data_IF_074664118773
#
_entry.id   IF_074664118773
#
_cell.length_a   1.000
_cell.length_b   1.000
_cell.length_c   1.000
_cell.angle_alpha   90.00
_cell.angle_beta   90.00
_cell.angle_gamma   90.00
#
_symmetry.space_group_name_H-M   'P 1'
#
loop_
_entity.id
_entity.type
_entity.pdbx_description
1 polymer ?
#
# COMPACT_ATOMS: atom_id res chain seq x y z
N UNK A 1 1.04 42.81 27.30
CA UNK A 1 0.56 44.59 26.90
C UNK A 1 0.85 43.94 25.52
N UNK A 2 0.41 44.95 24.80
CA UNK A 2 0.13 45.34 23.36
C UNK A 2 1.58 46.19 23.01
N UNK A 3 1.74 45.79 21.73
CA UNK A 3 0.71 46.46 20.57
C UNK A 3 1.50 46.14 19.40
N UNK A 4 0.87 45.97 18.59
CA UNK A 4 0.69 45.36 16.77
C UNK A 4 1.27 46.93 16.15
N UNK A 5 1.89 46.55 14.99
CA UNK A 5 2.49 47.30 13.98
C UNK A 5 2.68 46.66 12.45
N UNK A 6 1.15 47.32 11.93
CA UNK A 6 1.08 47.71 10.64
C UNK A 6 2.03 47.72 9.66
N UNK A 7 1.71 46.82 8.45
CA UNK A 7 2.16 46.35 7.34
C UNK A 7 0.80 45.56 6.58
N UNK A 8 -0.27 45.48 7.20
CA UNK A 8 -1.36 44.51 6.40
C UNK A 8 -2.65 45.47 6.75
N UNK A 9 -2.90 46.80 5.69
CA UNK A 9 -3.90 47.35 5.11
C UNK A 9 -3.96 48.00 3.52
N UNK A 10 -3.10 47.37 2.57
CA UNK A 10 -3.08 47.91 0.85
C UNK A 10 -2.95 47.09 -0.09
N UNK A 11 -3.54 45.55 0.79
CA UNK A 11 -4.24 44.89 -0.55
C UNK A 11 -5.61 44.27 -0.51
N UNK A 12 -6.48 44.84 0.16
CA UNK A 12 -7.86 44.27 0.40
C UNK A 12 -9.15 45.11 -0.55
N UNK A 13 -8.41 46.04 -1.50
CA UNK A 13 -9.56 46.90 -2.11
C UNK A 13 -9.72 46.82 -3.21
N UNK A 14 -9.35 45.63 -3.78
CA UNK A 14 -9.72 45.99 -5.70
C UNK A 14 -10.34 44.09 -5.90
N UNK A 15 -10.24 43.78 -4.99
CA UNK A 15 -11.03 42.09 -5.59
C UNK A 15 -12.43 42.05 -5.32
N UNK A 16 -12.88 42.94 -5.20
CA UNK A 16 -14.48 43.36 -4.87
C UNK A 16 -15.34 44.28 -5.82
N UNK A 17 -15.21 43.68 -7.05
CA UNK A 17 -16.39 44.05 -7.85
C UNK A 17 -15.88 43.91 -9.22
N UNK A 18 -15.64 42.68 -9.44
CA UNK A 18 -15.48 42.17 -11.00
C UNK A 18 -16.17 40.89 -11.58
N UNK A 19 -17.35 40.26 -11.31
CA UNK A 19 -17.35 39.14 -12.43
C UNK A 19 -17.34 38.45 -11.37
N UNK A 20 -18.83 37.81 -10.97
CA UNK A 20 -18.97 36.23 -11.38
C UNK A 20 -18.63 35.33 -12.58
N UNK A 21 -17.81 34.50 -12.33
CA UNK A 21 -17.64 33.62 -12.85
C UNK A 21 -17.07 32.31 -12.21
N UNK A 22 -17.58 31.17 -12.10
CA UNK A 22 -17.27 30.10 -11.41
C UNK A 22 -15.71 29.83 -11.85
N UNK A 23 -15.75 29.42 -10.01
CA UNK A 23 -14.48 29.08 -9.63
C UNK A 23 -14.71 27.64 -10.88
N UNK A 24 -14.18 27.71 -11.77
CA UNK A 24 -13.65 26.31 -12.42
C UNK A 24 -12.38 25.84 -11.53
N UNK A 25 -13.16 24.87 -11.09
CA UNK A 25 -12.14 23.81 -10.13
C UNK A 25 -11.03 23.12 -11.92
N UNK A 26 -10.04 24.05 -11.77
CA UNK A 26 -8.92 23.20 -12.37
C UNK A 26 -8.97 21.48 -12.26
N UNK A 27 -9.94 21.39 -13.66
CA UNK A 27 -9.68 19.98 -14.04
C UNK A 27 -8.43 19.41 -14.09
N UNK A 28 -8.41 18.80 -12.61
CA UNK A 28 -6.78 17.84 -12.63
C UNK A 28 -6.53 16.89 -13.59
N UNK A 29 -4.92 17.31 -14.80
CA UNK A 29 -4.72 16.51 -15.67
C UNK A 29 -5.13 15.04 -15.36
N UNK A 30 -6.08 14.40 -16.81
CA UNK A 30 -6.21 13.25 -16.44
C UNK A 30 -5.12 12.52 -16.34
N UNK A 31 -5.24 11.44 -15.15
CA UNK A 31 -4.62 10.39 -14.44
C UNK A 31 -4.74 9.08 -15.12
N UNK A 32 -4.87 8.96 -16.48
CA UNK A 32 -5.71 7.38 -16.93
C UNK A 32 -5.05 6.33 -16.21
N UNK A 33 -3.75 6.16 -15.60
CA UNK A 33 -3.19 5.06 -14.84
C UNK A 33 -3.68 5.04 -13.73
N UNK A 34 -4.03 6.33 -12.82
CA UNK A 34 -5.38 5.85 -11.53
C UNK A 34 -6.95 5.99 -12.05
N UNK A 35 -6.98 6.64 -12.68
CA UNK A 35 -8.79 5.76 -13.45
C UNK A 35 -8.29 4.68 -13.35
N UNK A 36 -7.72 4.13 -14.38
CA UNK A 36 -7.82 2.46 -14.32
C UNK A 36 -7.82 1.70 -12.86
N UNK A 37 -6.51 2.11 -11.99
CA UNK A 37 -6.62 1.47 -10.81
C UNK A 37 -7.90 1.46 -9.96
N UNK A 38 -8.66 2.82 -9.88
CA UNK A 38 -10.27 3.17 -9.88
C UNK A 38 -10.86 2.27 -10.18
N UNK A 39 -10.69 1.90 -11.43
CA UNK A 39 -11.89 0.96 -11.93
C UNK A 39 -12.30 -0.42 -11.50
N UNK A 40 -10.36 -0.64 -11.79
CA UNK A 40 -10.03 -2.15 -11.18
C UNK A 40 -10.61 -2.74 -9.50
N UNK A 41 -10.06 -1.08 -8.60
CA UNK A 41 -10.66 -1.46 -7.39
C UNK A 41 -11.95 -1.47 -6.93
N UNK A 42 -12.93 -0.70 -8.09
CA UNK A 42 -14.18 -0.66 -7.70
C UNK A 42 -14.92 -1.91 -8.27
N UNK A 43 -14.86 -2.57 -9.15
CA UNK A 43 -14.46 -3.99 -9.86
C UNK A 43 -14.30 -4.79 -8.42
N UNK A 44 -13.59 -4.94 -8.05
CA UNK A 44 -13.31 -6.21 -7.08
C UNK A 44 -13.73 -5.36 -5.90
N UNK A 45 -13.73 -4.71 -5.69
CA UNK A 45 -14.66 -4.44 -4.15
C UNK A 45 -15.98 -4.63 -3.89
N UNK A 46 -16.66 -4.46 -5.11
CA UNK A 46 -18.20 -4.94 -4.96
C UNK A 46 -18.31 -6.42 -4.45
N UNK A 47 -18.52 -6.97 -4.98
CA UNK A 47 -18.68 -8.72 -4.38
C UNK A 47 -17.82 -8.53 -2.95
N UNK A 48 -17.00 -8.35 -2.55
CA UNK A 48 -16.41 -8.48 -1.44
C UNK A 48 -17.42 -7.62 -0.04
N UNK A 49 -17.96 -6.38 -0.52
CA UNK A 49 -18.66 -5.42 0.10
C UNK A 49 -19.93 -6.14 0.28
N UNK A 50 -20.78 -6.50 -1.15
CA UNK A 50 -21.77 -7.66 -0.28
C UNK A 50 -21.62 -8.65 0.50
N UNK A 51 -20.51 -9.29 0.14
CA UNK A 51 -19.88 -10.09 1.15
C UNK A 51 -19.91 -10.01 2.59
N UNK A 52 -19.72 -8.64 2.81
CA UNK A 52 -19.01 -8.55 4.40
C UNK A 52 -20.66 -7.23 4.60
N UNK A 53 -21.30 -6.88 4.13
CA UNK A 53 -22.08 -6.23 4.54
C UNK A 53 -23.74 -7.03 4.45
N UNK A 54 -23.94 -7.86 3.82
CA UNK A 54 -24.65 -8.56 3.46
C UNK A 54 -26.09 -8.17 1.89
N UNK A 55 -25.43 -7.57 1.31
CA UNK A 55 -26.29 -6.64 0.35
C UNK A 55 -25.61 -6.23 -0.47
N UNK A 56 -25.98 -6.32 -1.52
CA UNK A 56 -25.28 -5.27 -3.30
C UNK A 56 -24.70 -4.08 -3.07
N UNK A 57 -24.27 -3.23 -3.07
CA UNK A 57 -23.72 -2.22 -2.96
C UNK A 57 -23.67 -1.53 -4.34
N UNK A 58 -24.83 -0.69 -4.90
CA UNK A 58 -24.74 -0.22 -6.28
C UNK A 58 -23.51 0.45 -6.46
N UNK A 59 -22.62 0.35 -7.68
CA UNK A 59 -21.39 0.98 -8.38
C UNK A 59 -21.58 2.36 -8.00
N UNK A 60 -22.03 2.96 -8.01
CA UNK A 60 -22.72 4.51 -7.99
C UNK A 60 -22.55 4.96 -6.15
N UNK A 61 -22.77 4.07 -4.95
CA UNK A 61 -23.12 4.58 -3.99
C UNK A 61 -21.60 3.87 -3.05
N UNK A 62 -20.66 3.34 -3.88
CA UNK A 62 -19.08 3.38 -2.67
C UNK A 62 -17.95 3.64 -4.11
N UNK A 63 -17.07 4.06 -3.28
CA UNK A 63 -15.68 4.18 -3.64
C UNK A 63 -14.85 3.19 -3.03
N UNK A 64 -13.48 2.67 -4.17
CA UNK A 64 -12.44 1.67 -4.04
C UNK A 64 -11.38 2.08 -4.23
N UNK A 65 -10.16 1.79 -4.01
CA UNK A 65 -9.27 1.83 -4.20
C UNK A 65 -8.50 1.21 -4.16
N UNK A 66 -6.97 0.19 -4.87
CA UNK A 66 -5.94 -0.24 -4.43
C UNK A 66 -5.63 0.15 -3.59
N UNK A 67 -4.81 -0.23 -2.45
CA UNK A 67 -3.75 0.35 -1.55
C UNK A 67 -2.31 -0.92 -1.26
N UNK A 68 -1.57 -0.50 -1.38
CA UNK A 68 -0.47 -1.61 -1.05
C UNK A 68 0.08 -1.59 0.49
N UNK A 69 -0.30 -1.35 1.24
CA UNK A 69 0.44 -1.26 3.02
C UNK A 69 1.21 -2.41 3.59
N UNK A 70 1.33 -3.09 2.40
CA UNK A 70 1.81 -4.58 3.40
C UNK A 70 3.47 -3.91 2.06
N UNK A 71 3.39 -3.23 1.00
CA UNK A 71 4.82 -2.97 0.00
C UNK A 71 4.96 -4.11 -0.23
N UNK A 72 4.06 -5.63 -0.62
CA UNK A 72 4.54 -6.57 -1.50
C UNK A 72 4.22 -6.85 -2.57
N UNK A 73 3.70 -5.56 -3.29
CA UNK A 73 3.38 -5.69 -4.66
C UNK A 73 1.67 -6.23 -5.11
N UNK A 74 1.41 -6.52 -4.19
CA UNK A 74 -0.37 -6.72 -4.11
C UNK A 74 -1.01 -6.21 -3.44
N UNK A 75 -2.55 -5.90 -3.97
CA UNK A 75 -3.22 -4.77 -3.43
C UNK A 75 -3.94 -5.38 -2.88
N UNK A 76 -4.31 -4.82 -1.37
CA UNK A 76 -5.39 -4.35 -0.90
C UNK A 76 -6.37 -3.83 -1.33
N UNK A 77 -7.26 -3.74 -0.81
CA UNK A 77 -8.72 -3.03 -1.49
C UNK A 77 -9.69 -2.11 -0.18
N UNK A 78 -8.82 -0.81 -0.56
CA UNK A 78 -9.34 -0.18 0.61
C UNK A 78 -11.09 0.68 0.08
N UNK A 79 -12.03 0.26 0.89
CA UNK A 79 -13.28 0.67 0.27
C UNK A 79 -13.97 1.80 1.24
N UNK A 80 -14.75 2.27 0.10
CA UNK A 80 -15.41 4.01 1.27
C UNK A 80 -17.49 3.74 1.07
N UNK A 81 -18.20 3.32 1.78
CA UNK A 81 -19.90 3.60 1.73
C UNK A 81 -20.32 4.55 2.50
N UNK A 82 -20.49 5.12 1.60
CA UNK A 82 -21.13 6.61 2.57
C UNK A 82 -22.60 6.19 2.67
N UNK A 83 -23.22 6.78 4.10
CA UNK A 83 -24.39 6.69 4.68
C UNK A 83 -24.18 7.89 5.83
N UNK A 84 -25.64 9.18 5.79
CA UNK A 84 -25.55 10.24 6.94
C UNK A 84 -26.11 9.23 8.14
N UNK A 85 -26.22 7.91 7.71
CA UNK A 85 -27.32 6.93 9.03
C UNK A 85 -25.83 6.19 9.41
N UNK A 86 -24.90 6.43 9.23
CA UNK A 86 -24.01 5.34 9.01
C UNK A 86 -23.39 4.54 10.61
N UNK A 87 -23.76 3.40 10.52
CA UNK A 87 -23.54 2.32 11.74
C UNK A 87 -22.08 1.72 11.85
N UNK A 88 -21.35 1.88 10.67
CA UNK A 88 -20.40 0.69 10.61
C UNK A 88 -20.67 -0.36 10.28
N UNK A 89 -21.55 -1.06 10.23
CA UNK A 89 -22.11 -2.59 9.50
C UNK A 89 -22.11 -2.53 7.92
N UNK A 90 -23.17 -1.75 7.48
CA UNK A 90 -23.43 -1.68 6.13
C UNK A 90 -22.85 -0.60 5.32
N UNK A 91 -22.25 0.29 6.00
CA UNK A 91 -21.74 1.54 5.43
C UNK A 91 -20.07 1.90 6.36
N UNK A 92 -19.57 3.11 5.75
CA UNK A 92 -18.32 3.26 6.18
C UNK A 92 -17.07 2.90 5.45
N UNK A 93 -15.87 3.22 6.19
CA UNK A 93 -15.01 2.63 5.77
C UNK A 93 -14.17 0.80 5.67
N UNK A 94 -13.63 0.23 4.74
CA UNK A 94 -13.49 -1.41 4.78
C UNK A 94 -12.25 -1.42 4.29
N UNK A 95 -11.12 -2.32 4.95
CA UNK A 95 -9.85 -2.66 4.33
C UNK A 95 -9.91 -4.11 4.25
N UNK A 96 -9.85 -4.51 2.68
CA UNK A 96 -9.67 -5.57 2.96
C UNK A 96 -8.56 -6.60 1.75
N UNK A 97 -8.00 -7.39 2.62
CA UNK A 97 -6.62 -7.77 2.76
C UNK A 97 -6.55 -9.45 1.96
N UNK A 98 -6.14 -9.62 1.09
CA UNK A 98 -5.65 -11.42 0.78
C UNK A 98 -5.21 -11.74 1.56
N UNK A 99 -5.67 -12.45 2.84
CA UNK A 99 -4.57 -13.78 3.68
C UNK A 99 -4.71 -15.10 3.43
N UNK A 100 -4.55 -15.44 3.42
CA UNK A 100 -4.19 -17.08 2.80
C UNK A 100 -4.86 -17.15 1.33
N UNK A 101 -5.89 -17.81 1.58
CA UNK A 101 -7.24 -17.84 1.07
C UNK A 101 -7.87 -17.16 0.53
N UNK A 102 -8.21 -16.03 1.60
CA UNK A 102 -9.40 -15.40 1.32
C UNK A 102 -9.02 -13.49 1.55
N UNK A 103 -9.70 -13.05 1.14
CA UNK A 103 -10.44 -11.54 1.13
C UNK A 103 -10.33 -11.56 3.04
N UNK A 104 -9.71 -10.77 3.73
CA UNK A 104 -10.76 -10.59 5.01
C UNK A 104 -10.48 -9.03 4.99
N UNK A 105 -11.49 -8.75 5.76
CA UNK A 105 -12.27 -7.36 6.47
C UNK A 105 -11.07 -6.78 7.42
N UNK A 106 -10.27 -6.06 7.62
CA UNK A 106 -9.78 -6.04 8.55
C UNK A 106 -10.07 -4.97 9.66
N UNK A 107 -10.82 -3.64 9.12
CA UNK A 107 -11.20 -2.71 9.87
C UNK A 107 -12.81 -3.00 10.99
N UNK A 108 -13.12 -3.84 10.08
CA UNK A 108 -14.25 -4.75 11.54
C UNK A 108 -14.16 -5.06 12.97
N UNK A 109 -12.12 -5.26 12.86
CA UNK A 109 -11.93 -6.11 14.34
C UNK A 109 -11.64 -4.66 14.82
N UNK A 110 -11.74 -3.84 14.91
CA UNK A 110 -11.26 -2.40 15.72
C UNK A 110 -12.60 -1.50 15.78
N UNK A 111 -12.79 -1.40 17.12
CA UNK A 111 -14.17 -0.96 17.32
C UNK A 111 -14.15 0.76 16.62
N UNK A 112 -15.25 1.14 16.21
CA UNK A 112 -15.57 1.98 15.72
C UNK A 112 -14.85 2.48 14.41
N UNK A 113 -13.61 1.71 13.86
CA UNK A 113 -12.47 2.07 12.74
C UNK A 113 -13.32 2.16 11.08
N UNK A 114 -14.37 1.87 11.14
CA UNK A 114 -15.03 2.58 9.79
C UNK A 114 -16.02 3.48 10.65
N UNK A 115 -16.15 3.71 11.04
CA UNK A 115 -16.93 5.01 11.07
C UNK A 115 -15.67 6.57 11.02
N UNK A 116 -14.47 6.04 10.92
CA UNK A 116 -13.62 7.06 11.21
C UNK A 116 -14.03 7.76 9.27
N UNK A 117 -13.78 9.34 9.37
CA UNK A 117 -14.32 9.95 8.55
C UNK A 117 -12.63 9.78 7.22
N UNK A 118 -13.21 9.88 6.31
CA UNK A 118 -11.85 9.64 5.00
C UNK A 118 -10.64 10.62 5.12
N UNK A 119 -11.24 12.12 6.11
CA UNK A 119 -9.92 12.96 6.05
C UNK A 119 -9.02 12.53 7.34
N UNK A 120 -9.27 12.00 7.87
CA UNK A 120 -8.54 11.41 9.36
C UNK A 120 -8.21 10.18 9.24
N UNK A 121 -8.35 9.38 7.89
CA UNK A 121 -7.61 8.19 7.69
C UNK A 121 -6.17 8.93 7.02
N UNK A 122 -5.07 8.07 7.73
CA UNK A 122 -3.56 8.51 7.50
C UNK A 122 -2.92 7.06 7.56
N UNK A 123 -1.34 7.81 6.77
CA UNK A 123 -0.27 6.21 7.20
C UNK A 123 0.50 6.84 8.36
N UNK A 124 0.70 5.99 8.74
CA UNK A 124 1.82 6.22 9.92
C UNK A 124 3.21 5.84 9.32
N UNK A 125 4.13 6.68 9.99
CA UNK A 125 5.56 6.72 9.68
C UNK A 125 6.44 4.70 9.37
N UNK A 126 5.74 4.19 10.18
CA UNK A 126 6.80 2.43 10.32
C UNK A 126 5.39 1.35 9.97
N UNK A 127 6.02 0.60 9.80
CA UNK A 127 5.70 -0.59 9.47
C UNK A 127 5.86 -1.64 10.52
N UNK A 128 4.72 -2.37 10.91
CA UNK A 128 5.44 -3.55 11.65
C UNK A 128 4.63 -4.84 11.13
N UNK A 129 5.98 -6.01 11.15
CA UNK A 129 5.68 -7.39 10.70
C UNK A 129 4.87 -7.48 8.83
N UNK A 130 5.60 -6.49 8.14
CA UNK A 130 5.17 -5.95 6.76
C UNK A 130 4.05 -5.13 6.87
N UNK A 131 2.68 -4.44 7.86
CA UNK A 131 2.26 -3.73 6.97
C UNK A 131 2.70 -2.24 7.88
N UNK A 132 2.42 -1.34 6.78
CA UNK A 132 2.38 0.27 7.48
C UNK A 132 1.38 0.38 8.64
N UNK A 133 1.56 1.23 9.61
CA UNK A 133 0.90 1.29 11.01
C UNK A 133 -0.15 2.43 10.23
N UNK A 134 -1.45 2.11 10.81
CA UNK A 134 -2.63 3.15 10.35
C UNK A 134 -3.07 3.85 11.33
N UNK A 135 -3.44 5.53 10.79
CA UNK A 135 -4.24 6.24 11.85
C UNK A 135 -5.10 6.59 11.05
N UNK A 136 -6.20 5.87 12.06
CA UNK A 136 -7.45 6.68 12.52
C UNK A 136 -7.75 7.91 13.13
N UNK A 137 -8.52 8.51 12.94
CA UNK A 137 -8.30 9.62 14.12
C UNK A 137 -7.34 10.50 14.48
N UNK A 138 -6.49 10.16 16.24
CA UNK A 138 -5.71 10.58 16.39
C UNK A 138 -5.29 9.44 16.98
N UNK A 139 -5.80 8.15 16.90
CA UNK A 139 -5.13 6.52 17.02
C UNK A 139 -4.29 6.16 15.95
N UNK A 140 -2.98 5.54 16.75
CA UNK A 140 -2.41 4.98 15.50
C UNK A 140 -2.31 3.25 15.78
N UNK A 141 -2.81 2.67 14.44
CA UNK A 141 -2.56 1.40 15.12
C UNK A 141 -1.47 0.46 13.84
N UNK A 142 -1.14 -0.75 14.67
CA UNK A 142 -0.25 -1.85 13.94
C UNK A 142 -0.51 -3.03 13.97
N UNK A 143 0.35 -3.52 12.70
CA UNK A 143 -0.27 -4.79 12.66
C UNK A 143 0.60 -5.73 13.48
N UNK A 144 -0.52 -6.60 14.44
CA UNK A 144 0.29 -7.85 15.40
C UNK A 144 0.67 -8.80 14.38
N UNK A 145 0.90 -9.01 13.28
CA UNK A 145 0.53 -10.32 12.62
C UNK A 145 0.19 -11.45 11.95
N UNK A 146 -1.36 -10.62 12.59
CA UNK A 146 -2.98 -11.16 12.31
C UNK A 146 -3.79 -10.22 12.46
N UNK A 147 -4.02 -9.12 13.05
CA UNK A 147 -4.90 -7.78 13.09
C UNK A 147 -4.50 -6.84 13.17
N UNK A 148 -4.88 -5.75 13.14
CA UNK A 148 -4.33 -3.47 13.34
C UNK A 148 -5.35 -3.65 15.04
N UNK A 149 -4.12 -3.31 16.11
CA UNK A 149 -4.34 -2.97 17.05
C UNK A 149 -3.78 -1.61 17.39
N UNK A 150 -4.10 -0.68 18.50
CA UNK A 150 -3.45 0.69 18.97
C UNK A 150 -2.29 -0.14 19.42
N UNK A 151 -1.28 0.99 19.18
CA UNK A 151 0.07 0.71 19.03
C UNK A 151 0.45 0.64 20.49
N UNK A 152 -0.07 1.67 21.26
CA UNK A 152 -0.11 1.71 22.80
C UNK A 152 -0.17 0.73 23.60
N UNK A 153 -0.89 -0.16 23.23
CA UNK A 153 -1.05 -1.81 23.79
C UNK A 153 -0.38 -2.52 23.89
N UNK A 154 0.88 -2.26 22.83
CA UNK A 154 1.97 -3.10 22.44
C UNK A 154 2.89 -3.32 23.56
N UNK A 155 3.78 -4.36 24.11
CA UNK A 155 4.40 -4.41 25.30
C UNK A 155 5.89 -3.69 24.85
N UNK A 156 6.01 -2.47 25.55
CA UNK A 156 7.60 -2.12 25.37
C UNK A 156 8.36 -2.94 25.87
N UNK A 157 9.56 -3.26 25.08
CA UNK A 157 10.65 -3.97 25.19
C UNK A 157 11.54 -2.98 25.97
N UNK A 158 12.56 -3.41 27.03
CA UNK A 158 13.58 -3.14 27.10
C UNK A 158 14.83 -3.93 26.75
N UNK A 159 15.57 -2.83 25.63
CA UNK A 159 16.44 -3.40 24.97
C UNK A 159 18.31 -2.82 25.65
N UNK A 160 18.63 -3.29 25.81
CA UNK A 160 20.20 -2.82 25.66
C UNK A 160 20.69 -2.24 24.39
N UNK A 161 20.80 -0.79 23.93
CA UNK A 161 20.83 -0.13 22.78
C UNK A 161 22.42 0.38 22.51
N UNK A 162 23.56 -0.06 24.05
CA UNK A 162 25.19 0.93 23.68
C UNK A 162 25.49 0.47 22.35
N UNK A 163 25.41 -0.94 22.19
CA UNK A 163 25.92 -1.47 21.19
C UNK A 163 25.65 -1.61 19.57
N UNK A 164 24.46 -1.42 19.73
CA UNK A 164 23.57 -1.07 18.22
C UNK A 164 23.77 1.00 18.15
N UNK A 165 23.65 2.03 19.37
CA UNK A 165 23.73 3.08 18.76
C UNK A 165 25.08 3.88 18.30
N UNK A 166 26.26 2.61 18.95
CA UNK A 166 27.63 3.24 18.53
C UNK A 166 27.85 2.28 17.72
N UNK A 167 27.15 0.96 16.67
CA UNK A 167 27.58 0.40 15.21
C UNK A 167 26.45 1.82 14.28
N UNK A 168 25.60 1.45 14.65
CA UNK A 168 24.79 2.64 14.07
C UNK A 168 25.87 4.01 13.82
N UNK A 169 26.05 4.66 14.39
CA UNK A 169 26.43 6.00 14.23
C UNK A 169 27.80 5.60 13.69
N UNK A 170 28.90 4.76 13.99
CA UNK A 170 30.01 4.70 13.33
C UNK A 170 29.67 3.90 11.62
N UNK A 171 28.67 3.71 11.29
CA UNK A 171 28.15 2.72 10.29
C UNK A 171 27.58 4.10 9.29
N UNK A 172 27.11 5.04 9.63
CA UNK A 172 26.98 6.33 8.99
C UNK A 172 27.60 7.62 8.62
N UNK A 173 28.84 7.21 10.02
CA UNK A 173 29.45 8.43 9.87
C UNK A 173 30.66 8.57 8.97
N UNK A 174 30.86 9.26 7.94
CA UNK A 174 31.57 10.41 6.91
C UNK A 174 33.00 10.50 7.86
N UNK A 175 34.09 9.84 6.66
CA UNK A 175 35.62 10.70 7.56
C UNK A 175 35.58 12.16 7.74
N UNK A 176 35.06 13.12 6.92
CA UNK A 176 34.33 14.77 7.28
C UNK A 176 33.31 14.97 7.47
N UNK A 177 32.82 14.77 8.76
CA UNK A 177 31.41 14.70 9.13
C UNK A 177 30.89 16.57 8.96
N UNK A 178 29.86 16.54 8.40
CA UNK A 178 29.33 18.53 8.04
C UNK A 178 28.78 18.50 8.93
N UNK A 179 28.62 20.21 9.04
CA UNK A 179 28.41 20.72 10.43
C UNK A 179 26.60 20.37 10.40
N UNK A 180 26.62 19.91 11.92
CA UNK A 180 25.12 19.35 11.90
C UNK A 180 25.28 17.42 12.34
N UNK A 181 26.03 17.11 11.26
CA UNK A 181 25.60 16.14 10.77
C UNK A 181 26.05 14.69 12.24
N UNK A 182 26.97 14.89 12.51
CA UNK A 182 26.57 14.21 14.36
C UNK A 182 25.74 14.12 15.16
N UNK A 183 24.68 15.39 15.28
CA UNK A 183 23.33 15.65 16.00
C UNK A 183 22.65 14.62 14.60
N UNK A 184 22.65 14.97 13.72
CA UNK A 184 21.40 14.18 12.47
C UNK A 184 21.90 12.71 12.97
N UNK A 185 22.79 12.29 12.61
CA UNK A 185 23.36 10.84 12.43
C UNK A 185 22.90 10.17 14.24
N UNK A 186 23.00 11.11 15.29
CA UNK A 186 23.04 10.60 16.28
C UNK A 186 21.54 10.24 16.90
N UNK A 187 20.59 11.32 16.00
CA UNK A 187 19.40 11.04 16.32
C UNK A 187 18.69 10.67 15.90
N UNK A 188 18.86 9.58 14.16
CA UNK A 188 18.57 8.55 13.56
C UNK A 188 18.76 7.18 14.59
N UNK A 189 20.03 7.06 14.66
CA UNK A 189 20.09 5.47 15.17
C UNK A 189 18.79 5.49 16.68
N UNK A 190 19.15 6.84 17.50
CA UNK A 190 18.11 6.83 18.49
C UNK A 190 16.63 6.18 17.99
N UNK A 191 16.21 7.35 16.97
CA UNK A 191 15.26 7.23 16.37
C UNK A 191 14.63 5.24 16.14
N UNK A 192 15.86 4.75 15.13
CA UNK A 192 15.58 3.21 15.25
C UNK A 192 15.63 2.01 16.69
N UNK A 193 16.68 2.95 17.17
CA UNK A 193 16.61 1.87 18.81
C UNK A 193 15.51 1.84 19.35
N UNK A 194 15.00 3.17 19.62
CA UNK A 194 13.56 3.28 20.06
C UNK A 194 12.17 2.94 19.36
N UNK A 195 12.53 2.22 17.93
CA UNK A 195 11.38 1.52 17.39
C UNK A 195 11.77 0.56 17.46
N UNK A 196 13.23 -0.22 17.44
CA UNK A 196 13.37 -1.56 17.69
C UNK A 196 12.44 -1.87 18.91
N UNK A 197 12.68 -1.26 20.27
CA UNK A 197 11.97 -1.22 21.38
C UNK A 197 10.28 -1.70 21.74
N UNK A 198 9.87 -0.90 20.53
CA UNK A 198 8.21 -1.00 20.09
C UNK A 198 8.24 -2.08 19.02
N UNK A 199 8.79 -2.51 18.36
CA UNK A 199 8.03 -3.63 17.28
C UNK A 199 8.57 -5.02 17.88
N UNK A 200 9.14 -5.02 19.13
CA UNK A 200 9.21 -6.08 19.95
C UNK A 200 10.49 -7.36 18.88
N UNK A 201 11.75 -6.29 18.94
CA UNK A 201 12.81 -6.60 18.33
C UNK A 201 13.32 -7.64 20.22
N UNK A 202 14.10 -8.76 19.77
CA UNK A 202 14.87 -9.61 20.86
C UNK A 202 15.86 -8.77 21.32
N UNK A 203 16.79 -9.12 22.67
CA UNK A 203 18.19 -8.50 22.40
C UNK A 203 19.03 -9.22 21.53
N UNK A 204 19.13 -10.46 21.30
CA UNK A 204 19.35 -11.46 20.38
C UNK A 204 19.36 -10.55 18.55
N UNK A 205 18.13 -10.26 17.94
CA UNK A 205 18.06 -9.43 16.84
C UNK A 205 18.65 -8.22 16.90
N UNK A 206 18.67 -7.57 18.02
CA UNK A 206 19.47 -6.09 18.20
C UNK A 206 20.77 -6.40 17.71
N UNK A 207 21.42 -7.28 18.76
CA UNK A 207 23.04 -7.87 18.84
C UNK A 207 23.25 -8.56 17.71
N UNK A 208 22.55 -9.34 16.55
CA UNK A 208 22.92 -9.35 15.60
C UNK A 208 23.20 -8.39 14.03
N UNK A 209 21.80 -8.06 14.31
CA UNK A 209 21.89 -6.55 13.57
C UNK A 209 23.14 -5.58 13.48
N UNK A 210 23.14 -4.72 15.30
CA UNK A 210 24.47 -4.26 15.30
C UNK A 210 25.76 -4.74 15.02
N UNK A 211 25.68 -5.85 14.84
CA UNK A 211 26.83 -7.28 14.33
C UNK A 211 27.34 -6.72 13.02
N UNK A 212 26.32 -6.82 11.70
CA UNK A 212 25.84 -6.29 10.73
C UNK A 212 26.12 -5.46 9.90
N UNK A 213 26.42 -4.04 11.14
CA UNK A 213 26.82 -3.14 10.47
C UNK A 213 28.00 -2.85 10.93
N UNK A 214 28.77 -3.90 11.10
CA UNK A 214 30.63 -4.08 11.10
C UNK A 214 30.82 -4.65 9.50
N UNK A 215 31.91 -4.66 9.17
CA UNK A 215 32.98 -4.39 8.32
C UNK A 215 33.14 -6.00 7.99
N UNK A 216 33.20 -6.92 9.07
CA UNK A 216 33.19 -7.98 9.25
C UNK A 216 32.23 -9.26 9.60
N UNK A 217 30.47 -8.88 9.18
CA UNK A 217 29.77 -9.82 9.60
C UNK A 217 29.63 -11.05 8.91
N UNK A 218 30.29 -12.05 8.93
CA UNK A 218 29.53 -13.63 8.01
C UNK A 218 28.20 -13.77 8.31
N UNK A 219 27.42 -13.50 7.09
CA UNK A 219 26.04 -13.53 6.88
C UNK A 219 25.51 -15.09 6.53
N UNK A 220 24.50 -15.29 7.77
CA UNK A 220 23.98 -16.56 8.12
C UNK A 220 23.41 -16.90 6.46
N UNK A 221 23.82 -18.52 6.36
CA UNK A 221 23.47 -18.88 5.02
C UNK A 221 22.22 -20.39 4.99
N UNK A 222 21.94 -21.35 4.16
CA UNK A 222 20.76 -22.41 4.75
C UNK A 222 19.50 -21.78 5.65
N UNK A 223 19.22 -22.41 6.70
CA UNK A 223 17.68 -22.39 7.63
C UNK A 223 18.05 -21.28 8.19
N UNK A 224 19.04 -20.42 8.47
CA UNK A 224 19.21 -19.44 9.03
C UNK A 224 19.17 -18.34 8.61
N UNK A 225 19.63 -18.18 7.07
CA UNK A 225 19.52 -17.23 5.86
C UNK A 225 18.19 -16.49 6.08
N UNK A 226 16.60 -17.25 6.62
CA UNK A 226 15.63 -16.45 6.18
C UNK A 226 15.49 -16.13 8.13
N UNK A 227 15.59 -16.13 9.10
CA UNK A 227 16.03 -15.73 9.91
C UNK A 227 16.14 -14.35 9.76
N UNK A 228 17.53 -14.05 9.69
CA UNK A 228 18.32 -13.38 9.07
C UNK A 228 18.15 -12.09 8.34
N UNK A 229 16.97 -12.56 7.28
CA UNK A 229 16.49 -11.80 6.41
C UNK A 229 15.16 -11.21 6.83
N UNK A 230 14.47 -11.64 7.66
CA UNK A 230 13.23 -11.12 8.66
C UNK A 230 13.98 -9.96 9.33
N UNK A 231 14.80 -9.94 10.28
CA UNK A 231 15.83 -9.21 10.92
C UNK A 231 16.44 -8.02 9.81
N UNK A 232 16.44 -7.84 9.08
CA UNK A 232 17.19 -7.25 7.78
C UNK A 232 16.32 -6.18 7.27
N UNK A 233 15.23 -7.20 6.92
CA UNK A 233 14.05 -6.40 6.84
C UNK A 233 13.16 -5.36 7.47
N UNK A 234 12.78 -6.17 8.44
CA UNK A 234 12.73 -5.44 9.39
C UNK A 234 13.48 -4.22 10.29
N UNK A 235 14.57 -4.24 9.81
CA UNK A 235 15.47 -3.23 10.63
C UNK A 235 15.55 -1.79 9.45
N UNK A 236 15.84 -2.44 8.43
CA UNK A 236 15.66 -1.49 7.16
C UNK A 236 14.39 -0.63 7.13
N UNK A 237 12.98 -1.46 7.55
CA UNK A 237 11.88 -0.89 7.53
C UNK A 237 11.87 0.07 8.63
N UNK A 238 12.29 -0.22 9.86
CA UNK A 238 12.63 0.93 10.81
C UNK A 238 13.55 2.08 11.00
N UNK A 239 14.47 1.91 9.64
CA UNK A 239 15.41 2.95 9.61
C UNK A 239 14.33 4.08 8.03
N UNK A 240 13.90 3.24 7.67
CA UNK A 240 12.91 4.24 6.42
C UNK A 240 12.22 4.51 6.93
N UNK A 241 11.59 4.23 8.32
CA UNK A 241 10.20 4.57 8.98
C UNK A 241 11.12 6.33 9.31
N UNK A 242 12.37 5.87 10.27
CA UNK A 242 12.87 6.97 11.07
C UNK A 242 13.39 8.56 9.56
N UNK A 243 13.25 8.01 8.61
CA UNK A 243 14.15 8.63 7.55
C UNK A 243 12.67 9.58 7.48
N UNK A 244 11.67 8.98 7.42
CA UNK A 244 9.83 9.19 7.20
C UNK A 244 9.88 11.00 8.19
N UNK A 245 10.13 10.29 9.63
CA UNK A 245 9.93 10.93 10.83
C UNK A 245 11.04 12.10 10.41
N UNK A 246 12.26 12.25 9.96
CA UNK A 246 13.17 13.50 9.41
C UNK A 246 12.45 13.72 8.64
N UNK A 247 11.52 13.61 7.36
CA UNK A 247 11.37 14.22 6.19
C UNK A 247 12.22 14.01 5.35
N UNK A 248 13.13 12.95 5.12
CA UNK A 248 14.04 12.73 3.96
C UNK A 248 13.41 11.76 3.24
N UNK A 249 12.39 11.08 3.73
CA UNK A 249 11.51 10.08 3.05
C UNK A 249 10.43 10.06 3.08
N UNK A 250 9.57 9.46 2.43
CA UNK A 250 8.43 9.09 2.49
C UNK A 250 8.20 7.28 1.96
N UNK A 251 7.27 7.05 2.41
CA UNK A 251 6.67 5.26 1.93
C UNK A 251 6.90 5.87 0.20
N UNK A 252 7.10 4.62 -0.08
CA UNK A 252 7.00 4.52 -1.80
C UNK A 252 4.97 4.68 -1.43
N UNK A 253 4.40 5.82 -2.39
CA UNK A 253 3.21 5.85 -2.08
C UNK A 253 2.64 4.07 -1.85
N UNK A 254 1.62 4.22 -1.54
CA UNK A 254 0.53 3.26 -1.29
C UNK A 254 -0.06 2.82 -2.20
N UNK A 255 -0.02 3.52 -3.93
CA UNK A 255 -0.28 3.57 -5.30
C UNK A 255 0.55 2.58 -5.72
N UNK A 256 0.44 1.53 -6.96
CA UNK A 256 0.88 0.86 -7.63
C UNK A 256 1.79 1.37 -8.86
N UNK A 257 2.83 0.80 -9.11
CA UNK A 257 3.89 1.04 -10.10
C UNK A 257 2.57 0.77 -11.42
N UNK A 258 2.15 2.01 -11.84
CA UNK A 258 1.57 1.98 -13.23
C UNK A 258 2.38 2.18 -14.58
N UNK A 259 3.94 1.45 -14.19
CA UNK A 259 4.56 1.99 -15.66
C UNK A 259 5.45 3.43 -16.21
N UNK A 260 5.76 3.10 -16.88
CA UNK A 260 5.79 4.30 -17.97
C UNK A 260 5.45 4.74 -18.99
N UNK A 261 4.73 3.53 -19.48
CA UNK A 261 4.36 3.41 -20.70
C UNK A 261 2.58 4.63 -20.64
N UNK A 262 2.41 4.99 -22.11
CA UNK A 262 1.01 6.04 -22.01
C UNK A 262 -0.04 4.63 -21.81
N UNK A 263 -1.39 5.24 -20.93
CA UNK A 263 -2.08 4.08 -21.13
C UNK A 263 -3.44 4.61 -21.69
N UNK A 264 -3.81 3.87 -22.27
CA UNK A 264 -5.85 4.25 -22.45
C UNK A 264 -6.67 3.63 -21.42
N UNK A 265 -7.81 4.48 -21.30
CA UNK A 265 -8.33 4.37 -20.31
C UNK A 265 -9.30 3.05 -20.56
N UNK A 266 -9.34 1.72 -19.77
CA UNK A 266 -9.75 0.75 -20.26
C UNK A 266 -11.30 0.29 -19.54
N UNK A 267 -12.14 -0.75 -19.52
CA UNK A 267 -13.36 -1.21 -19.35
C UNK A 267 -12.52 -2.34 -19.02
N UNK A 268 -12.90 -2.74 -17.52
CA UNK A 268 -12.00 -4.45 -16.68
C UNK A 268 -13.21 -4.97 -16.41
N UNK A 269 -14.73 -4.40 -16.52
CA UNK A 269 -15.51 -5.62 -15.94
C UNK A 269 -16.29 -6.72 -16.58
N UNK A 270 -15.72 -6.90 -17.74
CA UNK A 270 -15.44 -8.00 -18.56
C UNK A 270 -14.96 -8.77 -18.26
N UNK A 271 -13.69 -8.36 -18.65
CA UNK A 271 -12.12 -9.27 -18.49
C UNK A 271 -12.19 -9.56 -16.25
N UNK A 272 -12.58 -8.82 -15.53
CA UNK A 272 -12.79 -9.01 -14.09
C UNK A 272 -13.45 -10.28 -13.84
N UNK A 273 -14.86 -10.36 -14.82
CA UNK A 273 -15.67 -11.44 -14.45
C UNK A 273 -14.90 -12.51 -15.17
N UNK A 274 -14.36 -12.32 -16.08
CA UNK A 274 -14.26 -14.02 -16.96
C UNK A 274 -13.00 -14.51 -16.25
N UNK A 275 -12.10 -13.46 -15.84
CA UNK A 275 -10.69 -14.14 -15.34
C UNK A 275 -10.53 -15.16 -14.44
N UNK A 276 -11.85 -14.95 -13.33
CA UNK A 276 -11.32 -16.05 -12.16
C UNK A 276 -11.73 -17.79 -12.55
N UNK A 277 -12.20 -17.48 -13.76
CA UNK A 277 -12.84 -18.89 -14.65
C UNK A 277 -11.46 -20.09 -15.37
N UNK A 278 -10.58 -19.00 -15.37
CA UNK A 278 -9.67 -19.56 -16.20
C UNK A 278 -9.03 -21.19 -15.84
N UNK A 279 -8.36 -22.40 -16.81
CA UNK A 279 -8.03 -23.28 -16.02
C UNK A 279 -6.27 -23.40 -15.66
N UNK A 280 -5.81 -22.29 -15.92
CA UNK A 280 -4.51 -22.00 -15.52
C UNK A 280 -4.63 -20.87 -13.71
N UNK A 281 -5.84 -20.33 -13.94
CA UNK A 281 -5.68 -20.12 -12.40
C UNK A 281 -6.08 -21.28 -11.28
N UNK A 282 -7.06 -21.73 -12.11
CA UNK A 282 -7.90 -22.89 -11.25
C UNK A 282 -6.99 -23.88 -10.80
N UNK A 283 -6.09 -24.17 -11.81
CA UNK A 283 -5.16 -25.50 -11.87
C UNK A 283 -3.47 -25.04 -10.85
N UNK A 284 -3.41 -23.79 -10.64
CA UNK A 284 -1.68 -23.26 -10.41
C UNK A 284 -2.60 -23.41 -8.68
N UNK A 285 -1.41 -24.24 -8.14
CA UNK A 285 -1.62 -24.70 -6.19
C UNK A 285 -1.67 -23.19 -5.89
N UNK A 286 -1.01 -22.15 -6.13
CA UNK A 286 -0.66 -21.01 -5.89
C UNK A 286 -1.93 -20.16 -5.70
N UNK A 287 -3.09 -20.36 -6.35
CA UNK A 287 -4.35 -19.71 -6.94
C UNK A 287 -5.71 -20.38 -6.44
N UNK A 288 -5.76 -21.36 -5.63
CA UNK A 288 -6.47 -22.43 -5.61
C UNK A 288 -8.11 -22.55 -4.63
N UNK A 289 -8.12 -20.87 -4.19
CA UNK A 289 -9.15 -20.22 -4.10
C UNK A 289 -9.62 -19.15 -5.32
N UNK A 290 -11.36 -19.36 -4.86
CA UNK A 290 -12.06 -17.37 -5.56
C UNK A 290 -11.27 -16.41 -5.40
N UNK A 291 -10.88 -16.06 -4.30
CA UNK A 291 -10.28 -15.17 -3.37
C UNK A 291 -8.87 -14.79 -4.20
N UNK A 292 -8.13 -15.43 -4.29
CA UNK A 292 -6.85 -15.55 -4.55
C UNK A 292 -6.93 -15.62 -6.23
N UNK A 293 -7.73 -16.30 -6.91
CA UNK A 293 -8.29 -15.63 -8.43
C UNK A 293 -8.41 -14.75 -8.44
N UNK A 294 -9.78 -14.23 -7.67
CA UNK A 294 -9.97 -12.68 -8.07
C UNK A 294 -8.73 -11.93 -7.88
N UNK A 295 -7.53 -11.62 -6.74
CA UNK A 295 -6.47 -10.97 -6.24
C UNK A 295 -5.60 -10.74 -7.62
N UNK A 296 -5.27 -12.33 -8.06
CA UNK A 296 -4.06 -12.37 -9.64
C UNK A 296 -4.70 -11.66 -10.58
N UNK A 297 -6.32 -11.76 -10.69
CA UNK A 297 -7.38 -11.05 -11.88
C UNK A 297 -7.17 -9.43 -11.43
N UNK A 298 -7.48 -8.70 -10.15
CA UNK A 298 -6.83 -7.41 -10.10
C UNK A 298 -5.69 -7.05 -10.40
N UNK A 299 -4.60 -7.93 -10.22
CA UNK A 299 -3.14 -7.83 -10.64
C UNK A 299 -2.89 -7.82 -12.32
N UNK A 300 -3.26 -8.70 -12.77
CA UNK A 300 -3.52 -8.95 -14.29
C UNK A 300 -3.92 -8.01 -14.93
N UNK A 301 -5.15 -7.38 -14.55
CA UNK A 301 -6.02 -5.69 -14.87
C UNK A 301 -5.03 -4.78 -14.51
N UNK A 302 -4.23 -4.81 -13.78
CA UNK A 302 -3.42 -3.76 -14.05
C UNK A 302 -1.94 -3.42 -14.44
N UNK A 303 -1.61 -4.71 -14.73
CA UNK A 303 -0.51 -4.97 -15.52
C UNK A 303 -0.45 -4.68 -16.76
N UNK A 304 -1.38 -5.20 -17.47
CA UNK A 304 -1.85 -5.31 -19.15
C UNK A 304 -1.34 -3.98 -19.13
N UNK A 305 -2.23 -3.24 -18.80
CA UNK A 305 -1.86 -1.62 -19.58
C UNK A 305 -0.60 -0.96 -19.07
N UNK A 306 0.51 -1.31 -18.21
CA UNK A 306 2.16 -1.03 -18.19
C UNK A 306 2.65 -1.65 -19.58
N UNK A 307 1.99 -2.75 -19.93
CA UNK A 307 2.58 -3.49 -21.30
C UNK A 307 2.46 -2.41 -22.63
N UNK A 308 1.33 -1.77 -22.25
CA UNK A 308 0.79 -1.23 -23.23
C UNK A 308 -0.38 -1.91 -24.37
N UNK A 309 -1.10 -2.70 -23.41
CA UNK A 309 -2.38 -2.87 -24.09
C UNK A 309 -3.91 -2.24 -24.52
N UNK A 310 -4.32 -2.40 -25.32
CA UNK A 310 -5.51 -1.39 -25.99
C UNK A 310 -6.79 -1.99 -25.64
N UNK A 311 -8.33 -1.58 -25.16
CA UNK A 311 -9.22 -2.21 -25.32
C UNK A 311 -9.63 -3.18 -26.18
N UNK A 312 -8.75 -2.91 -27.25
CA UNK A 312 -8.93 -4.11 -28.56
C UNK A 312 -8.33 -5.42 -27.99
N UNK A 313 -7.23 -5.26 -27.28
CA UNK A 313 -6.77 -6.39 -26.81
C UNK A 313 -7.04 -7.14 -25.60
N UNK A 314 -7.49 -6.00 -24.91
CA UNK A 314 -8.15 -6.60 -23.63
C UNK A 314 -9.21 -7.13 -23.88
N UNK A 315 -10.42 -6.75 -24.82
CA UNK A 315 -11.88 -7.28 -25.45
C UNK A 315 -11.21 -8.89 -26.23
N UNK A 316 -10.15 -9.07 -26.25
CA UNK A 316 -9.38 -10.39 -26.89
C UNK A 316 -9.00 -10.66 -25.81
N UNK A 317 -8.29 -10.70 -24.93
CA UNK A 317 -7.94 -11.35 -23.91
C UNK A 317 -9.36 -12.19 -23.19
N UNK A 318 -10.32 -10.98 -22.62
CA UNK A 318 -11.20 -11.72 -22.25
C UNK A 318 -11.97 -12.98 -23.16
N UNK A 319 -12.03 -12.24 -24.39
CA UNK A 319 -12.99 -13.76 -25.68
C UNK A 319 -12.00 -14.81 -25.51
N UNK A 320 -10.89 -15.10 -25.28
CA UNK A 320 -10.05 -16.21 -24.92
C UNK A 320 -10.16 -16.96 -23.66
N UNK A 321 -10.51 -16.29 -22.71
CA UNK A 321 -10.72 -16.56 -21.56
C UNK A 321 -12.03 -17.44 -21.37
N UNK A 322 -12.98 -16.67 -22.13
CA UNK A 322 -14.47 -17.10 -22.58
C UNK A 322 -14.69 -18.60 -23.46
N UNK A 323 -13.10 -19.01 -23.84
CA UNK A 323 -13.12 -20.25 -25.10
C UNK A 323 -14.28 -19.55 -26.20
N UNK A 324 -13.99 -18.47 -26.33
CA UNK A 324 -14.64 -17.79 -27.06
C UNK A 324 -13.94 -17.87 -28.77
N UNK A 325 -12.53 -17.81 -28.88
CA UNK A 325 -12.51 -18.13 -29.71
C UNK A 325 -10.48 -18.52 -29.42
N UNK A 326 -10.05 -19.60 -30.40
CA UNK A 326 -9.22 -20.67 -30.26
C UNK A 326 -7.96 -20.03 -30.02
N UNK A 327 -6.66 -20.30 -30.36
CA UNK A 327 -5.04 -20.14 -29.62
C UNK A 327 -5.22 -19.67 -31.23
N UNK A 328 -5.18 -20.37 -32.34
CA UNK A 328 -4.97 -19.94 -33.13
C UNK A 328 -5.45 -18.40 -34.11
N UNK A 329 -7.05 -18.23 -33.22
CA UNK A 329 -7.58 -16.80 -33.43
C UNK A 329 -6.66 -15.54 -32.84
N UNK A 330 -6.11 -16.09 -31.90
CA UNK A 330 -5.06 -15.08 -30.80
C UNK A 330 -3.80 -15.05 -31.15
N UNK A 331 -2.86 -15.81 -32.02
CA UNK A 331 -1.35 -15.67 -32.70
C UNK A 331 -1.86 -14.46 -33.89
N UNK A 332 -2.99 -13.81 -34.36
CA UNK A 332 -2.45 -12.79 -34.41
C UNK A 332 -2.09 -10.91 -34.09
N UNK A 333 -1.93 -10.93 -32.65
CA UNK A 333 -2.29 -9.92 -31.76
C UNK A 333 -1.17 -9.99 -30.74
N UNK A 334 -0.30 -8.77 -30.75
CA UNK A 334 0.58 -8.15 -29.70
C UNK A 334 0.10 -8.36 -28.25
N UNK A 335 -1.33 -9.12 -27.90
CA UNK A 335 -1.79 -8.84 -26.82
C UNK A 335 -1.76 -10.18 -25.85
N UNK A 336 -1.49 -11.00 -26.62
CA UNK A 336 -0.97 -12.94 -25.75
C UNK A 336 -0.03 -12.38 -25.06
N UNK A 337 1.27 -11.86 -26.02
CA UNK A 337 2.55 -11.54 -25.36
C UNK A 337 2.59 -10.92 -24.25
N UNK A 338 2.05 -9.84 -24.38
CA UNK A 338 1.76 -8.86 -23.41
C UNK A 338 0.78 -9.43 -22.13
N UNK A 339 -0.24 -10.03 -22.26
CA UNK A 339 -0.79 -10.46 -21.15
C UNK A 339 0.65 -11.71 -20.29
N UNK A 340 1.27 -12.59 -21.18
CA UNK A 340 2.26 -13.68 -20.61
C UNK A 340 3.64 -12.98 -19.78
N UNK A 341 3.88 -11.76 -20.27
CA UNK A 341 4.30 -10.97 -19.36
C UNK A 341 3.79 -10.35 -18.27
N UNK A 342 2.15 -10.01 -18.43
CA UNK A 342 1.63 -9.21 -16.95
C UNK A 342 1.50 -10.93 -16.24
N UNK A 343 1.08 -11.89 -16.43
CA UNK A 343 0.92 -13.20 -16.08
C UNK A 343 1.98 -13.58 -14.75
N UNK A 344 3.13 -13.33 -15.31
CA UNK A 344 4.58 -13.51 -15.42
C UNK A 344 5.08 -12.65 -13.95
N UNK A 345 4.88 -11.19 -14.02
CA UNK A 345 5.16 -10.45 -13.34
C UNK A 345 4.24 -10.71 -12.06
N UNK A 346 2.90 -10.85 -12.04
CA UNK A 346 1.93 -11.10 -11.40
C UNK A 346 2.27 -12.08 -10.41
N UNK A 347 2.29 -13.63 -10.92
CA UNK A 347 2.70 -14.77 -10.62
C UNK A 347 4.46 -14.69 -9.26
N UNK A 348 4.90 -14.05 -9.88
CA UNK A 348 6.58 -14.00 -9.45
C UNK A 348 6.24 -13.15 -8.12
N UNK A 349 5.20 -12.39 -7.95
CA UNK A 349 5.20 -11.74 -6.11
C UNK A 349 3.79 -12.59 -6.06
N UNK A 350 3.01 -13.05 -6.40
CA UNK A 350 2.34 -13.32 -5.83
C UNK A 350 2.03 -14.33 -4.45
N UNK A 351 1.85 -13.64 -3.29
CA UNK A 351 1.81 -14.08 -1.84
C UNK A 351 1.40 -15.76 -1.63
#
# INVERSE_FOLDING_TARGET
MRLFSMRAVWFALVVACTGIAGALAEQQPENIPQENSDAIARTLAGPLLQRQTGTAVADDKFWAYEVDFNLDGFSELYAYVPDPACDGVKCGIFLFVLEGDNYRELLGDIPGARLTHTDRVGLGAFKRNGFIDLQLDEKLFGWTGDRYADVSTFPATSLDGAAFIAACQKSRSNEQPEEGETERVAGECQCQFNRFQAIGFTQADLDQYAASLGDKFDYPSGDKEKAWQAIATNASDTATGCDIIGGKSQWQPAYFNHGDQTQEKLEFNEFISACPTQDFILTNRKIGSPDRALGLCGCLAREMPTQGITQAGLDLVTRYYRDEISDSDAEAEDALAMHDKASEACLSSFP
#
